data_IF_904902076744
#
_entry.id   IF_904902076744
#
_cell.length_a   1.000
_cell.length_b   1.000
_cell.length_c   1.000
_cell.angle_alpha   90.00
_cell.angle_beta   90.00
_cell.angle_gamma   90.00
#
_symmetry.space_group_name_H-M   'P 1'
#
loop_
_entity.id
_entity.type
_entity.pdbx_description
1 polymer ?
#
# COMPACT_ATOMS: atom_id res chain seq x y z
N UNK A 1 210.61 -158.95 -151.12
CA UNK A 1 210.31 -159.59 -150.07
C UNK A 1 210.01 -158.68 -148.67
N UNK A 2 210.23 -157.13 -148.36
CA UNK A 2 209.81 -156.18 -147.21
C UNK A 2 208.41 -155.72 -147.41
N UNK A 3 207.37 -156.38 -148.06
CA UNK A 3 206.23 -155.76 -148.46
C UNK A 3 205.69 -155.73 -146.89
N UNK A 4 205.71 -156.59 -145.73
CA UNK A 4 205.07 -157.23 -145.22
C UNK A 4 205.32 -156.29 -143.86
N UNK A 5 206.88 -155.67 -143.41
CA UNK A 5 207.13 -155.16 -142.14
C UNK A 5 207.04 -153.71 -141.93
N UNK A 6 207.07 -152.96 -143.42
CA UNK A 6 206.35 -151.67 -143.54
C UNK A 6 205.02 -150.84 -143.12
N UNK A 7 204.41 -151.69 -143.43
CA UNK A 7 202.73 -151.16 -142.75
C UNK A 7 202.31 -151.45 -141.64
N UNK A 8 203.20 -152.56 -140.76
CA UNK A 8 203.26 -152.57 -139.61
C UNK A 8 203.37 -151.34 -138.54
N UNK A 9 204.62 -150.37 -139.30
CA UNK A 9 205.98 -149.46 -138.46
C UNK A 9 204.80 -148.16 -138.88
N UNK A 10 204.28 -148.18 -139.60
CA UNK A 10 203.16 -147.10 -139.85
C UNK A 10 201.63 -146.78 -138.52
N UNK A 11 201.41 -148.15 -138.53
CA UNK A 11 200.20 -148.13 -137.77
C UNK A 11 200.37 -148.63 -136.32
N UNK A 12 201.65 -148.40 -135.82
CA UNK A 12 201.99 -148.25 -134.50
C UNK A 12 201.97 -146.94 -134.13
N UNK A 13 202.49 -145.66 -135.09
CA UNK A 13 202.65 -144.39 -134.35
C UNK A 13 201.60 -143.69 -134.61
N UNK A 14 200.34 -144.19 -135.36
CA UNK A 14 199.06 -143.49 -135.87
C UNK A 14 198.97 -143.43 -134.19
N UNK A 15 198.55 -145.03 -133.31
CA UNK A 15 197.77 -145.06 -132.13
C UNK A 15 198.40 -144.47 -131.03
N UNK A 16 199.84 -144.19 -130.94
CA UNK A 16 200.61 -143.48 -129.91
C UNK A 16 200.24 -141.62 -129.72
N UNK A 17 199.89 -141.24 -131.40
CA UNK A 17 199.59 -140.08 -131.22
C UNK A 17 198.39 -139.63 -130.56
N UNK A 18 197.23 -140.27 -131.13
CA UNK A 18 195.94 -140.32 -130.34
C UNK A 18 196.37 -140.28 -128.70
N UNK A 19 197.09 -141.26 -128.28
CA UNK A 19 197.00 -141.58 -126.85
C UNK A 19 197.59 -140.35 -125.99
N UNK A 20 198.48 -139.49 -126.78
CA UNK A 20 199.27 -138.72 -126.86
C UNK A 20 198.00 -137.34 -126.26
N UNK A 21 197.55 -137.16 -127.46
CA UNK A 21 196.15 -135.69 -127.35
C UNK A 21 195.02 -135.95 -126.52
N UNK A 22 194.10 -137.84 -125.87
CA UNK A 22 193.52 -138.05 -124.93
C UNK A 22 194.32 -137.95 -123.67
N UNK A 23 195.22 -137.80 -123.46
CA UNK A 23 196.06 -137.47 -121.98
C UNK A 23 195.71 -135.74 -121.52
N UNK A 24 196.09 -134.75 -122.82
CA UNK A 24 196.41 -133.72 -123.05
C UNK A 24 195.14 -132.83 -122.21
N UNK A 25 193.77 -133.93 -122.86
CA UNK A 25 192.50 -133.32 -122.71
C UNK A 25 191.64 -133.70 -121.31
N UNK A 26 192.51 -134.89 -120.75
CA UNK A 26 192.07 -135.17 -119.17
C UNK A 26 192.51 -134.29 -118.62
N UNK A 27 193.94 -133.19 -118.79
CA UNK A 27 194.85 -132.90 -117.68
C UNK A 27 193.71 -130.84 -117.43
N UNK A 28 192.86 -130.49 -118.33
CA UNK A 28 192.57 -129.51 -118.59
C UNK A 28 191.10 -129.61 -118.01
N UNK A 29 190.40 -130.95 -117.63
CA UNK A 29 189.54 -131.19 -117.29
C UNK A 29 189.72 -131.23 -115.64
N UNK A 30 190.91 -131.91 -115.12
CA UNK A 30 191.11 -131.58 -113.66
C UNK A 30 191.23 -130.33 -113.24
N UNK A 31 192.00 -129.45 -113.98
CA UNK A 31 192.00 -128.03 -113.45
C UNK A 31 191.13 -127.43 -113.12
N UNK A 32 190.25 -127.63 -114.10
CA UNK A 32 188.90 -126.47 -114.04
C UNK A 32 188.18 -127.58 -112.71
N UNK A 33 187.89 -128.39 -112.31
CA UNK A 33 187.38 -129.04 -111.09
C UNK A 33 187.98 -128.89 -109.73
N UNK A 34 189.15 -128.30 -110.24
CA UNK A 34 190.10 -127.76 -108.61
C UNK A 34 189.67 -126.36 -108.59
N UNK A 35 189.63 -125.59 -109.41
CA UNK A 35 189.16 -124.50 -109.09
C UNK A 35 187.94 -124.27 -108.95
N UNK A 36 186.40 -124.74 -109.42
CA UNK A 36 185.45 -124.83 -108.53
C UNK A 36 185.46 -125.65 -107.60
N UNK A 37 185.76 -126.20 -106.68
CA UNK A 37 186.04 -126.57 -104.86
C UNK A 37 186.54 -125.64 -104.32
N UNK A 38 187.41 -124.91 -104.55
CA UNK A 38 188.17 -123.65 -103.77
C UNK A 38 187.07 -122.68 -104.14
N UNK A 39 186.21 -122.35 -104.42
CA UNK A 39 185.06 -121.38 -104.30
C UNK A 39 183.57 -122.12 -103.72
N UNK A 40 183.97 -123.05 -103.41
CA UNK A 40 182.66 -123.40 -102.32
C UNK A 40 182.66 -123.95 -100.64
N UNK A 41 184.63 -123.71 -100.79
CA UNK A 41 184.95 -123.60 -99.14
C UNK A 41 184.90 -122.25 -98.63
N UNK A 42 185.11 -120.79 -99.25
CA UNK A 42 184.84 -119.67 -98.35
C UNK A 42 183.44 -119.26 -98.25
N UNK A 43 182.62 -119.32 -98.68
CA UNK A 43 181.72 -118.96 -98.53
C UNK A 43 179.97 -119.85 -97.92
N UNK A 44 180.67 -120.57 -97.51
CA UNK A 44 179.37 -121.45 -96.27
C UNK A 44 179.40 -120.77 -94.88
N UNK A 45 179.88 -120.20 -94.51
CA UNK A 45 179.74 -119.80 -92.88
C UNK A 45 179.02 -118.13 -93.37
N UNK A 46 178.96 -117.41 -94.45
CA UNK A 46 177.70 -116.10 -94.68
C UNK A 46 176.41 -116.84 -94.87
N UNK A 47 176.06 -118.02 -95.65
CA UNK A 47 174.94 -118.41 -95.55
C UNK A 47 174.30 -119.06 -94.26
N UNK A 48 175.04 -119.55 -93.39
CA UNK A 48 174.49 -120.15 -92.82
C UNK A 48 174.04 -118.87 -91.13
N UNK A 49 174.64 -118.02 -91.32
CA UNK A 49 174.07 -116.57 -90.53
C UNK A 49 172.57 -115.72 -90.70
N UNK A 50 172.90 -115.91 -92.60
CA UNK A 50 170.87 -115.55 -93.03
C UNK A 50 170.21 -115.78 -92.41
N UNK A 51 170.40 -117.48 -92.51
CA UNK A 51 169.12 -118.82 -92.31
C UNK A 51 168.69 -118.58 -90.88
N UNK A 52 169.64 -118.37 -89.40
CA UNK A 52 169.18 -117.89 -88.42
C UNK A 52 168.52 -117.26 -87.72
N UNK A 53 168.80 -115.77 -88.99
CA UNK A 53 167.97 -114.54 -88.41
C UNK A 53 166.82 -114.59 -89.41
N UNK A 54 166.54 -115.29 -90.34
CA UNK A 54 165.06 -115.61 -90.92
C UNK A 54 164.25 -116.06 -89.50
N UNK A 55 164.74 -117.39 -89.18
CA UNK A 55 164.17 -118.05 -88.30
C UNK A 55 163.91 -117.38 -86.92
N UNK A 56 164.29 -116.37 -86.55
CA UNK A 56 164.05 -115.61 -85.46
C UNK A 56 163.09 -114.76 -86.09
N UNK A 57 163.00 -113.78 -87.22
CA UNK A 57 162.00 -113.59 -87.75
C UNK A 57 160.57 -114.13 -88.03
N UNK A 58 160.49 -115.21 -88.46
CA UNK A 58 159.43 -116.17 -88.51
C UNK A 58 159.06 -116.68 -86.46
N UNK A 59 159.65 -116.74 -86.13
CA UNK A 59 159.24 -116.93 -84.42
C UNK A 59 158.62 -115.63 -83.95
N UNK A 60 158.98 -114.57 -84.06
CA UNK A 60 158.59 -113.12 -83.80
C UNK A 60 157.07 -112.86 -84.67
N UNK A 61 157.27 -113.23 -85.77
CA UNK A 61 155.73 -112.66 -86.78
C UNK A 61 154.84 -114.04 -85.82
N UNK A 62 154.83 -115.08 -85.83
CA UNK A 62 154.12 -116.24 -85.27
C UNK A 62 153.78 -115.78 -83.70
N UNK A 63 154.56 -114.94 -83.25
CA UNK A 63 153.83 -114.81 -81.93
C UNK A 63 153.46 -113.59 -81.61
N UNK A 64 153.44 -112.99 -82.61
CA UNK A 64 152.32 -111.36 -82.91
C UNK A 64 151.12 -112.25 -83.60
N UNK A 65 151.16 -113.02 -84.40
CA UNK A 65 149.71 -113.67 -84.97
C UNK A 65 148.82 -114.12 -84.03
N UNK A 66 149.45 -114.59 -83.28
CA UNK A 66 148.66 -115.37 -82.20
C UNK A 66 148.22 -114.47 -81.03
N UNK A 67 148.53 -113.36 -80.99
CA UNK A 67 147.95 -112.10 -80.25
C UNK A 67 146.99 -111.44 -81.03
N UNK A 68 147.38 -111.46 -82.18
CA UNK A 68 146.93 -110.73 -82.79
C UNK A 68 144.77 -111.03 -82.93
N UNK A 69 145.12 -112.32 -83.16
CA UNK A 69 144.13 -113.74 -83.31
C UNK A 69 143.45 -113.57 -82.03
N UNK A 70 143.68 -113.75 -80.54
CA UNK A 70 143.48 -113.52 -79.16
C UNK A 70 142.35 -112.26 -79.13
N UNK A 71 143.04 -110.98 -79.69
CA UNK A 71 142.35 -109.66 -79.35
C UNK A 71 141.65 -109.70 -80.75
N UNK A 72 141.74 -110.08 -81.91
CA UNK A 72 140.57 -110.15 -82.97
C UNK A 72 139.33 -110.66 -82.02
N UNK A 73 139.73 -112.14 -81.56
CA UNK A 73 138.54 -113.08 -81.22
C UNK A 73 137.69 -112.50 -80.01
N UNK A 74 138.13 -111.56 -79.00
CA UNK A 74 138.23 -110.68 -78.05
C UNK A 74 136.87 -109.40 -78.26
N UNK A 75 137.03 -109.02 -79.61
CA UNK A 75 136.60 -107.71 -79.98
C UNK A 75 135.03 -108.61 -81.12
N UNK A 76 135.10 -109.60 -81.54
CA UNK A 76 134.18 -109.91 -82.47
C UNK A 76 132.96 -110.77 -81.00
N UNK A 77 133.31 -111.35 -79.83
CA UNK A 77 132.87 -111.69 -78.66
C UNK A 77 132.13 -109.87 -78.07
N UNK A 78 133.06 -109.07 -77.92
CA UNK A 78 132.36 -107.71 -77.42
C UNK A 78 131.51 -107.28 -78.32
N UNK A 79 132.22 -107.05 -79.42
CA UNK A 79 130.49 -106.93 -80.81
C UNK A 79 129.36 -107.75 -80.57
N UNK A 80 129.55 -108.95 -80.95
CA UNK A 80 128.13 -109.94 -80.78
C UNK A 80 127.57 -109.52 -79.05
N UNK A 81 128.14 -109.05 -78.30
CA UNK A 81 127.48 -108.82 -76.83
C UNK A 81 126.92 -107.42 -76.75
N UNK A 82 127.39 -106.60 -77.06
CA UNK A 82 126.82 -105.53 -78.28
C UNK A 82 125.51 -105.06 -78.96
N UNK A 83 125.95 -105.90 -80.07
CA UNK A 83 124.34 -106.96 -80.56
C UNK A 83 123.36 -106.71 -79.79
N UNK A 84 124.01 -107.89 -78.80
CA UNK A 84 122.67 -108.41 -78.05
C UNK A 84 121.99 -107.16 -77.15
N UNK A 85 122.69 -106.41 -76.38
CA UNK A 85 122.50 -104.99 -75.76
C UNK A 85 121.57 -104.13 -77.02
N UNK A 86 121.84 -103.78 -78.32
CA UNK A 86 120.99 -102.99 -79.31
C UNK A 86 119.87 -103.79 -79.56
N UNK A 87 119.98 -105.04 -79.50
CA UNK A 87 118.26 -105.70 -79.35
C UNK A 87 117.59 -105.74 -78.59
N UNK A 88 118.30 -105.99 -77.42
CA UNK A 88 117.53 -105.84 -75.92
C UNK A 88 117.08 -104.25 -76.17
N UNK A 89 117.56 -103.47 -76.11
CA UNK A 89 117.25 -101.76 -76.06
C UNK A 89 116.12 -101.17 -77.27
N UNK A 90 116.05 -102.05 -78.38
CA UNK A 90 115.04 -101.78 -79.56
C UNK A 90 114.13 -102.28 -79.25
N UNK A 91 113.70 -104.03 -78.19
CA UNK A 91 112.56 -104.29 -78.10
C UNK A 91 112.23 -103.23 -77.22
N UNK A 92 112.68 -102.98 -75.69
CA UNK A 92 112.52 -102.23 -74.73
C UNK A 92 112.13 -100.57 -75.03
N UNK A 93 112.70 -100.42 -76.06
CA UNK A 93 112.26 -98.95 -77.06
C UNK A 93 110.64 -99.21 -77.29
N UNK A 94 110.56 -99.98 -78.14
CA UNK A 94 109.55 -100.48 -78.67
C UNK A 94 108.53 -100.62 -77.73
N UNK A 95 108.58 -101.36 -76.80
CA UNK A 95 107.60 -101.83 -75.57
C UNK A 95 107.28 -100.06 -74.90
N UNK A 96 108.28 -99.64 -74.63
CA UNK A 96 108.25 -97.93 -74.50
C UNK A 96 106.86 -97.04 -74.74
N UNK A 97 107.11 -97.24 -76.51
CA UNK A 97 106.68 -96.46 -77.46
C UNK A 97 104.74 -97.15 -77.44
N UNK A 98 104.84 -98.33 -76.83
CA UNK A 98 103.41 -98.93 -77.05
C UNK A 98 102.77 -98.38 -75.89
N UNK A 99 103.22 -98.71 -74.56
CA UNK A 99 103.64 -97.84 -72.97
C UNK A 99 102.80 -96.65 -73.51
N UNK A 100 103.52 -95.45 -74.41
CA UNK A 100 103.67 -94.18 -74.09
C UNK A 100 102.09 -94.14 -75.07
N UNK A 101 102.28 -94.79 -75.84
CA UNK A 101 100.69 -94.44 -76.96
C UNK A 101 99.57 -95.22 -76.20
N UNK A 102 99.89 -96.43 -75.46
CA UNK A 102 98.30 -96.54 -74.72
C UNK A 102 98.10 -95.62 -73.49
N UNK A 103 99.32 -95.30 -72.77
CA UNK A 103 98.92 -93.90 -71.87
C UNK A 103 98.56 -92.74 -72.20
N UNK A 104 99.22 -92.27 -73.41
CA UNK A 104 98.42 -91.14 -74.16
C UNK A 104 97.11 -91.34 -74.51
N UNK A 105 96.74 -92.05 -74.79
CA UNK A 105 95.41 -92.37 -75.39
C UNK A 105 94.71 -92.61 -74.27
N UNK A 106 94.86 -92.98 -72.98
CA UNK A 106 94.26 -92.82 -71.73
C UNK A 106 94.20 -91.83 -71.22
N UNK A 107 95.27 -90.67 -71.03
CA UNK A 107 95.47 -89.39 -70.84
C UNK A 107 94.24 -88.60 -71.88
N UNK A 108 94.18 -88.71 -72.83
CA UNK A 108 93.14 -87.99 -73.97
C UNK A 108 92.11 -88.38 -73.65
N UNK A 109 91.46 -90.02 -73.00
CA UNK A 109 90.29 -90.07 -72.65
C UNK A 109 89.82 -89.49 -71.75
N UNK A 110 90.65 -89.88 -70.72
CA UNK A 110 90.67 -88.95 -68.99
C UNK A 110 90.10 -87.01 -69.39
N UNK A 111 91.04 -86.20 -70.04
CA UNK A 111 91.34 -85.66 -70.27
C UNK A 111 89.78 -84.99 -70.62
N UNK A 112 89.20 -85.91 -72.04
CA UNK A 112 87.97 -85.34 -72.60
C UNK A 112 87.00 -85.83 -71.62
N UNK A 113 86.79 -86.76 -70.42
CA UNK A 113 85.66 -87.01 -69.73
C UNK A 113 85.55 -85.93 -68.40
N UNK A 114 87.35 -85.47 -68.06
CA UNK A 114 87.40 -84.10 -67.52
C UNK A 114 86.80 -83.18 -67.87
N UNK A 115 86.91 -82.55 -68.93
CA UNK A 115 86.08 -81.45 -69.59
C UNK A 115 84.83 -81.92 -69.87
N UNK A 116 83.88 -82.83 -70.22
CA UNK A 116 82.96 -83.01 -69.99
C UNK A 116 81.91 -82.99 -68.80
N UNK A 117 82.87 -83.59 -67.62
CA UNK A 117 82.12 -83.35 -66.31
C UNK A 117 82.18 -81.77 -65.86
N UNK A 118 83.25 -81.33 -66.40
CA UNK A 118 83.53 -79.66 -66.29
C UNK A 118 82.21 -78.55 -66.29
N UNK A 119 81.86 -79.01 -67.71
CA UNK A 119 80.46 -78.42 -68.58
C UNK A 119 79.57 -78.79 -67.85
N UNK A 120 79.32 -80.09 -67.35
CA UNK A 120 78.22 -80.85 -66.95
C UNK A 120 78.23 -79.53 -65.55
N UNK A 121 78.82 -79.58 -64.72
CA UNK A 121 79.46 -79.03 -63.48
C UNK A 121 78.98 -77.19 -63.91
N UNK A 122 79.73 -76.92 -64.77
CA UNK A 122 79.08 -75.09 -65.35
C UNK A 122 77.50 -75.32 -65.40
N UNK A 123 76.86 -75.44 -66.39
CA UNK A 123 75.58 -75.93 -66.71
C UNK A 123 74.71 -76.27 -65.17
N UNK A 124 75.03 -77.31 -64.49
CA UNK A 124 74.36 -77.92 -62.96
C UNK A 124 74.65 -76.41 -62.45
N UNK A 125 75.68 -76.05 -62.42
CA UNK A 125 75.45 -74.51 -61.16
C UNK A 125 74.77 -73.47 -61.69
N UNK A 126 74.88 -73.72 -63.34
CA UNK A 126 73.74 -72.20 -63.96
C UNK A 126 72.47 -73.01 -64.05
N UNK A 127 72.07 -73.36 -64.02
CA UNK A 127 70.39 -73.97 -63.55
C UNK A 127 69.96 -73.61 -61.77
N UNK A 128 71.21 -74.68 -61.27
CA UNK A 128 71.18 -74.27 -59.71
C UNK A 128 70.62 -72.70 -58.85
N UNK A 129 71.78 -71.60 -59.88
CA UNK A 129 71.50 -70.18 -59.48
C UNK A 129 70.38 -69.97 -59.99
N UNK A 130 69.53 -69.98 -61.32
CA UNK A 130 68.49 -69.87 -61.91
C UNK A 130 67.47 -70.39 -61.05
N UNK A 131 67.40 -71.49 -60.65
CA UNK A 131 66.24 -71.99 -59.62
C UNK A 131 66.30 -71.35 -58.11
N UNK A 132 67.93 -70.87 -57.69
CA UNK A 132 67.53 -69.87 -56.56
C UNK A 132 66.74 -68.71 -56.23
N UNK A 133 67.77 -68.17 -57.93
CA UNK A 133 66.64 -66.74 -58.49
C UNK A 133 65.24 -66.83 -58.23
N UNK A 134 64.89 -67.63 -58.63
CA UNK A 134 63.42 -67.87 -59.10
C UNK A 134 62.49 -68.35 -58.02
N UNK A 135 63.42 -69.26 -57.31
CA UNK A 135 62.82 -69.21 -55.81
C UNK A 135 62.85 -68.02 -54.53
N UNK A 136 63.95 -67.02 -54.62
CA UNK A 136 63.75 -65.75 -53.97
C UNK A 136 62.84 -64.19 -54.64
N UNK A 137 62.93 -64.79 -56.01
CA UNK A 137 61.81 -64.09 -56.54
C UNK A 137 60.24 -63.99 -56.60
N UNK A 138 59.92 -65.28 -56.00
CA UNK A 138 58.49 -66.29 -55.99
C UNK A 138 58.38 -65.42 -54.22
N UNK A 139 59.68 -66.05 -53.43
CA UNK A 139 59.16 -65.31 -51.86
C UNK A 139 59.15 -64.02 -51.41
N UNK A 140 59.52 -63.40 -52.65
CA UNK A 140 59.62 -61.70 -52.63
C UNK A 140 58.55 -61.21 -53.25
N UNK A 141 57.58 -62.12 -53.75
CA UNK A 141 56.30 -61.36 -54.67
C UNK A 141 55.55 -62.22 -53.36
N UNK A 142 55.51 -63.32 -52.71
CA UNK A 142 54.60 -63.78 -51.74
C UNK A 142 54.38 -63.11 -50.59
N UNK A 143 55.85 -61.86 -49.86
CA UNK A 143 55.81 -61.60 -48.57
C UNK A 143 55.23 -60.21 -49.31
N UNK A 144 55.28 -59.55 -50.41
CA UNK A 144 54.79 -58.29 -50.93
C UNK A 144 53.59 -58.63 -51.12
N UNK A 145 52.88 -59.58 -51.69
CA UNK A 145 51.50 -59.50 -51.48
C UNK A 145 50.81 -60.14 -50.14
N UNK A 146 51.55 -61.20 -49.39
CA UNK A 146 50.87 -61.29 -47.93
C UNK A 146 51.03 -59.68 -47.22
N UNK A 147 51.86 -58.62 -47.00
CA UNK A 147 52.45 -57.65 -46.54
C UNK A 147 50.94 -56.36 -46.89
N UNK A 148 50.49 -56.80 -48.32
CA UNK A 148 49.54 -55.81 -49.06
C UNK A 148 48.18 -55.99 -48.68
N UNK A 149 47.88 -57.32 -48.84
CA UNK A 149 46.20 -58.08 -47.65
C UNK A 149 46.32 -57.82 -46.31
N UNK A 150 47.66 -57.65 -45.60
CA UNK A 150 47.63 -57.35 -44.34
C UNK A 150 47.43 -56.03 -43.60
N UNK A 151 48.01 -55.00 -44.67
CA UNK A 151 47.82 -53.22 -44.59
C UNK A 151 46.94 -52.93 -45.09
N UNK A 152 46.05 -53.63 -46.52
CA UNK A 152 44.45 -53.13 -46.64
C UNK A 152 43.68 -53.36 -45.56
N UNK A 153 43.74 -54.87 -45.03
CA UNK A 153 42.87 -55.60 -43.95
C UNK A 153 42.97 -54.44 -42.45
N UNK A 154 44.13 -54.44 -42.30
CA UNK A 154 44.22 -53.65 -40.94
C UNK A 154 43.76 -51.87 -41.76
N UNK A 155 44.05 -51.42 -42.69
CA UNK A 155 43.32 -50.58 -42.92
C UNK A 155 42.18 -50.33 -42.84
N UNK A 156 41.64 -51.33 -43.84
CA UNK A 156 39.77 -51.20 -43.46
C UNK A 156 39.01 -51.10 -42.10
N UNK A 157 40.04 -52.50 -41.33
CA UNK A 157 39.39 -52.45 -39.76
C UNK A 157 39.57 -50.94 -39.16
N UNK A 158 40.84 -50.06 -39.00
CA UNK A 158 40.85 -48.78 -39.00
C UNK A 158 39.55 -48.10 -38.84
N UNK A 159 39.23 -48.00 -40.70
CA UNK A 159 38.62 -46.86 -41.18
C UNK A 159 37.17 -47.41 -40.81
N UNK A 160 36.77 -48.70 -40.63
CA UNK A 160 35.83 -49.08 -40.32
C UNK A 160 35.54 -48.77 -38.09
N UNK A 161 36.73 -48.67 -37.86
CA UNK A 161 36.79 -48.44 -36.36
C UNK A 161 36.46 -46.82 -36.39
N UNK A 162 36.74 -46.50 -36.67
CA UNK A 162 36.49 -44.59 -37.14
C UNK A 162 35.54 -44.17 -37.40
N UNK A 163 35.10 -44.60 -38.52
CA UNK A 163 33.34 -44.47 -38.67
C UNK A 163 32.53 -45.08 -37.52
N UNK A 164 32.74 -45.76 -36.92
CA UNK A 164 31.99 -46.50 -35.72
C UNK A 164 32.38 -45.36 -34.64
N UNK A 165 33.67 -45.20 -34.40
CA UNK A 165 33.63 -43.79 -33.62
C UNK A 165 33.15 -42.54 -33.66
N UNK A 166 33.44 -42.17 -34.96
CA UNK A 166 32.73 -40.60 -35.64
C UNK A 166 31.16 -40.87 -35.51
N UNK A 167 30.56 -41.67 -35.70
CA UNK A 167 29.29 -41.50 -35.36
C UNK A 167 28.90 -41.77 -34.42
N UNK A 168 29.00 -43.06 -33.46
CA UNK A 168 28.83 -42.92 -31.91
C UNK A 168 29.24 -41.66 -31.05
N UNK A 169 30.24 -40.91 -31.11
CA UNK A 169 30.45 -39.31 -30.74
C UNK A 169 29.26 -38.40 -31.37
N UNK A 170 29.10 -38.63 -32.59
CA UNK A 170 28.04 -37.66 -33.59
C UNK A 170 26.80 -37.95 -32.76
N UNK A 171 26.20 -39.18 -32.24
CA UNK A 171 24.58 -39.38 -31.92
C UNK A 171 25.31 -39.22 -30.35
N UNK A 172 26.24 -39.75 -29.76
CA UNK A 172 26.29 -38.59 -28.37
C UNK A 172 26.08 -37.42 -27.90
N UNK A 173 26.53 -36.38 -29.11
CA UNK A 173 26.73 -35.07 -29.03
C UNK A 173 25.70 -34.69 -29.47
N UNK A 174 24.75 -35.20 -30.60
CA UNK A 174 23.27 -35.13 -30.45
C UNK A 174 22.09 -35.06 -29.41
N UNK A 175 22.39 -36.13 -28.64
CA UNK A 175 22.11 -36.42 -27.73
C UNK A 175 21.77 -35.61 -26.20
N UNK A 176 23.15 -35.73 -25.90
CA UNK A 176 23.61 -34.04 -25.75
C UNK A 176 22.74 -32.98 -25.18
N UNK A 177 22.56 -32.71 -27.00
CA UNK A 177 22.48 -31.08 -27.27
C UNK A 177 21.02 -31.44 -26.96
N UNK A 178 20.64 -32.49 -27.50
CA UNK A 178 18.77 -32.79 -27.53
C UNK A 178 18.30 -32.35 -26.44
N UNK A 179 19.00 -33.39 -25.28
CA UNK A 179 18.70 -32.84 -23.97
C UNK A 179 18.91 -31.63 -23.33
N UNK A 180 19.91 -31.24 -23.27
CA UNK A 180 20.25 -30.10 -22.74
C UNK A 180 19.12 -29.09 -23.38
N UNK A 181 19.09 -29.13 -24.88
CA UNK A 181 17.89 -28.48 -25.55
C UNK A 181 16.26 -28.00 -24.73
N UNK A 182 16.12 -29.61 -24.30
CA UNK A 182 14.48 -30.03 -24.11
C UNK A 182 14.29 -29.21 -22.29
N UNK A 183 15.75 -29.30 -21.61
CA UNK A 183 15.65 -29.11 -20.63
C UNK A 183 16.12 -27.68 -20.44
N UNK A 184 16.29 -26.77 -21.53
CA UNK A 184 16.35 -25.33 -21.50
C UNK A 184 14.77 -24.59 -21.92
N UNK A 185 14.27 -25.57 -22.53
CA UNK A 185 13.19 -25.02 -22.99
C UNK A 185 11.71 -25.14 -21.58
N UNK A 186 12.06 -26.80 -21.14
CA UNK A 186 11.49 -26.66 -20.14
C UNK A 186 11.51 -25.71 -18.77
N UNK A 187 12.77 -25.09 -18.12
CA UNK A 187 13.14 -24.43 -17.43
C UNK A 187 12.81 -22.70 -17.69
N UNK A 188 12.92 -22.25 -19.18
CA UNK A 188 12.03 -21.28 -19.41
C UNK A 188 10.35 -21.06 -19.70
N UNK A 189 9.93 -22.42 -20.12
CA UNK A 189 8.02 -22.72 -19.48
C UNK A 189 7.82 -22.54 -18.58
N UNK A 190 8.85 -23.04 -17.27
CA UNK A 190 8.61 -23.05 -16.06
C UNK A 190 7.99 -21.75 -15.57
N UNK A 191 10.06 -21.13 -15.66
CA UNK A 191 9.70 -19.65 -15.33
C UNK A 191 8.80 -18.87 -16.02
N UNK A 192 8.20 -19.04 -17.45
CA UNK A 192 7.14 -18.20 -17.88
C UNK A 192 5.76 -18.40 -17.09
N UNK A 193 5.90 -19.60 -16.37
CA UNK A 193 4.55 -19.72 -16.32
C UNK A 193 4.57 -19.49 -14.16
N UNK A 194 5.18 -19.43 -13.83
CA UNK A 194 5.72 -18.69 -12.64
C UNK A 194 5.66 -17.44 -12.80
N UNK A 195 6.33 -16.59 -13.37
CA UNK A 195 5.87 -14.97 -14.08
C UNK A 195 4.58 -14.90 -13.90
N UNK A 196 3.96 -15.63 -14.73
CA UNK A 196 2.67 -15.61 -15.75
C UNK A 196 1.18 -15.54 -14.02
N UNK A 197 1.84 -16.89 -13.32
CA UNK A 197 1.23 -16.68 -12.01
C UNK A 197 1.86 -16.19 -10.94
N UNK A 198 2.88 -15.45 -10.61
CA UNK A 198 2.67 -14.36 -9.61
C UNK A 198 2.30 -13.01 -10.17
N UNK A 199 2.54 -13.11 -11.55
CA UNK A 199 1.49 -11.50 -12.04
C UNK A 199 -0.47 -11.83 -11.90
N UNK A 200 -0.73 -12.80 -12.48
CA UNK A 200 -1.77 -12.97 -11.98
C UNK A 200 -2.32 -12.71 -10.32
N UNK A 201 -1.60 -13.35 -9.28
CA UNK A 201 -1.54 -13.19 -8.10
C UNK A 201 -1.41 -11.51 -7.83
N UNK A 202 -0.51 -10.84 -8.09
CA UNK A 202 -0.33 -9.19 -7.66
C UNK A 202 -1.55 -8.58 -8.53
N UNK A 203 -2.59 -9.00 -9.84
CA UNK A 203 -4.15 -8.60 -9.96
C UNK A 203 -4.66 -8.72 -9.08
N UNK A 204 -4.78 -10.09 -8.49
CA UNK A 204 -5.68 -10.19 -7.83
C UNK A 204 -5.83 -9.68 -6.28
N UNK A 205 -4.66 -9.58 -5.85
CA UNK A 205 -4.30 -8.92 -4.84
C UNK A 205 -4.64 -7.23 -4.76
N UNK A 206 -4.14 -6.72 -5.88
CA UNK A 206 -4.66 -5.31 -6.11
C UNK A 206 -6.44 -5.48 -6.20
N UNK A 207 -7.30 -6.05 -6.89
CA UNK A 207 -8.63 -6.21 -7.17
C UNK A 207 -9.13 -6.19 -5.56
N UNK A 208 -8.83 -7.30 -5.01
CA UNK A 208 -8.52 -7.03 -3.62
C UNK A 208 -8.36 -5.92 -2.09
N UNK A 209 -7.48 -5.39 -2.84
CA UNK A 209 -7.33 -4.15 -2.01
C UNK A 209 -8.70 -3.07 -2.29
N UNK A 210 -8.72 -2.95 -3.78
CA UNK A 210 -9.97 -1.96 -4.12
C UNK A 210 -10.84 -2.45 -3.46
N UNK A 211 -11.71 -3.82 -3.44
CA UNK A 211 -12.96 -4.20 -2.90
C UNK A 211 -12.67 -3.78 -1.30
N UNK A 212 -11.61 -4.03 -1.02
CA UNK A 212 -11.79 -3.98 0.65
C UNK A 212 -12.00 -2.06 0.97
N UNK A 213 -11.30 -1.37 0.54
CA UNK A 213 -11.38 0.00 0.10
C UNK A 213 -12.77 0.27 0.09
N UNK A 214 -13.91 -0.40 -1.11
CA UNK A 214 -14.97 -0.04 -0.94
C UNK A 214 -15.85 -0.70 0.28
N UNK A 215 -15.73 -1.57 0.35
CA UNK A 215 -16.24 -2.17 1.23
C UNK A 215 -16.06 -1.44 2.94
N UNK A 216 -14.79 -0.46 2.94
CA UNK A 216 -14.96 0.38 4.66
C UNK A 216 -15.84 1.38 4.20
N UNK A 217 -15.49 2.30 2.57
CA UNK A 217 -16.34 3.65 2.23
C UNK A 217 -17.74 3.26 2.56
N UNK A 218 -18.40 2.21 2.24
CA UNK A 218 -19.81 1.42 2.40
C UNK A 218 -20.10 1.60 3.98
N UNK A 219 -19.00 0.79 4.33
CA UNK A 219 -19.55 0.50 6.25
C UNK A 219 -19.21 1.99 6.89
N UNK A 220 -18.49 2.64 6.38
CA UNK A 220 -18.39 4.12 6.99
C UNK A 220 -19.96 5.29 6.66
N UNK A 221 -20.25 4.76 5.32
CA UNK A 221 -21.92 5.49 5.36
C UNK A 221 -22.79 4.88 5.84
N UNK A 222 -22.81 3.44 5.61
CA UNK A 222 -23.84 2.61 6.69
C UNK A 222 -23.83 3.17 8.45
N UNK A 223 -22.25 3.45 8.97
CA UNK A 223 -22.65 3.79 10.40
C UNK A 223 -22.86 5.22 10.56
N UNK A 224 -22.77 6.45 9.45
CA UNK A 224 -23.19 7.93 9.30
C UNK A 224 -24.52 8.12 8.90
N UNK A 225 -25.20 6.96 7.94
CA UNK A 225 -26.35 7.09 7.90
C UNK A 225 -27.11 6.35 9.76
N UNK A 226 -26.71 5.25 9.82
CA UNK A 226 -26.88 4.54 11.22
C UNK A 226 -26.91 5.81 12.63
N UNK A 227 -26.18 6.64 12.69
CA UNK A 227 -26.09 7.75 13.56
C UNK A 227 -26.69 8.84 13.18
N UNK A 228 -27.16 8.95 12.40
CA UNK A 228 -28.40 10.54 11.73
C UNK A 228 -29.63 9.88 11.91
N UNK A 229 -29.75 8.38 11.51
CA UNK A 229 -31.39 7.54 12.15
C UNK A 229 -31.37 8.14 13.48
N UNK A 230 -30.27 7.21 14.54
CA UNK A 230 -30.54 7.04 15.53
C UNK A 230 -30.68 8.67 16.17
N UNK A 231 -30.15 10.04 16.26
CA UNK A 231 -30.14 10.72 15.98
C UNK A 231 -31.39 12.03 16.12
N UNK A 232 -32.14 11.51 14.70
CA UNK A 232 -33.51 11.80 14.23
C UNK A 232 -34.65 10.86 15.31
N UNK A 233 -33.99 9.74 15.82
CA UNK A 233 -35.25 9.06 16.33
C UNK A 233 -35.67 9.48 17.98
N UNK A 234 -34.01 10.50 18.21
CA UNK A 234 -33.77 10.66 19.45
C UNK A 234 -34.57 12.31 19.33
N UNK A 235 -34.49 12.82 18.65
CA UNK A 235 -35.57 14.29 18.11
C UNK A 235 -36.65 14.03 18.87
N UNK A 236 -37.61 12.83 17.41
CA UNK A 236 -39.06 12.45 17.46
C UNK A 236 -38.99 12.50 19.00
N UNK A 237 -38.41 11.43 19.64
CA UNK A 237 -38.98 10.31 20.73
C UNK A 237 -38.88 12.12 22.01
N UNK A 238 -37.85 13.38 21.73
CA UNK A 238 -37.72 14.33 22.82
C UNK A 238 -39.39 15.15 22.11
N UNK A 239 -39.27 15.77 20.65
CA UNK A 239 -41.22 15.99 20.61
C UNK A 239 -42.30 15.79 20.88
N UNK A 240 -42.06 14.18 21.01
CA UNK A 240 -43.22 13.80 21.21
C UNK A 240 -43.22 13.61 22.92
N UNK A 241 -42.71 13.40 23.54
CA UNK A 241 -42.81 13.98 25.44
C UNK A 241 -42.92 15.08 25.42
N UNK A 242 -42.81 16.42 24.42
CA UNK A 242 -43.08 18.02 25.07
C UNK A 242 -44.27 17.99 24.61
N UNK A 243 -44.77 17.34 23.35
CA UNK A 243 -46.29 16.93 23.02
C UNK A 243 -46.79 16.30 24.09
N UNK A 244 -47.07 15.24 24.56
CA UNK A 244 -47.41 14.72 25.51
C UNK A 244 -47.39 15.51 27.03
N UNK A 245 -46.50 15.93 27.39
CA UNK A 245 -46.67 17.45 28.51
C UNK A 245 -47.38 18.44 28.01
N UNK A 246 -47.72 18.88 27.23
CA UNK A 246 -48.42 19.98 26.46
C UNK A 246 -50.13 19.06 26.44
N UNK A 247 -50.22 18.03 25.82
CA UNK A 247 -51.87 17.32 26.15
C UNK A 247 -51.63 17.57 27.43
N UNK A 248 -51.11 16.37 28.57
CA UNK A 248 -51.60 16.58 29.66
C UNK A 248 -51.34 18.27 30.23
N UNK A 249 -50.92 19.12 30.23
CA UNK A 249 -51.11 20.60 30.62
C UNK A 249 -52.94 20.92 29.94
N UNK A 250 -53.18 20.47 28.95
CA UNK A 250 -54.06 21.04 28.41
C UNK A 250 -55.64 20.17 28.46
N UNK A 251 -55.78 18.81 28.61
CA UNK A 251 -56.17 18.20 29.89
C UNK A 251 -56.55 18.65 31.22
N UNK A 252 -56.03 18.90 31.73
CA UNK A 252 -55.62 20.06 33.04
C UNK A 252 -56.61 20.92 33.26
N UNK A 253 -56.69 21.70 31.95
CA UNK A 253 -57.35 22.94 31.66
C UNK A 253 -58.58 22.76 31.38
N UNK A 254 -59.04 21.93 30.76
CA UNK A 254 -59.85 21.11 29.98
C UNK A 254 -60.98 20.78 31.42
N UNK A 255 -60.56 20.07 32.28
CA UNK A 255 -61.13 19.49 33.47
C UNK A 255 -61.50 20.40 34.30
N UNK A 256 -60.38 21.71 34.48
CA UNK A 256 -60.86 22.41 35.90
C UNK A 256 -61.82 23.75 34.62
N UNK A 257 -61.88 23.81 33.42
CA UNK A 257 -62.97 24.37 32.94
C UNK A 257 -64.17 24.01 32.82
N UNK A 258 -64.48 22.78 32.75
CA UNK A 258 -65.33 21.73 32.84
C UNK A 258 -65.60 21.55 34.04
N UNK A 259 -65.34 22.04 34.98
CA UNK A 259 -65.69 21.60 36.45
C UNK A 259 -66.38 22.94 36.66
N UNK A 260 -65.75 24.14 36.46
CA UNK A 260 -66.08 25.76 36.36
C UNK A 260 -67.92 25.58 35.75
N UNK A 261 -67.67 25.38 34.86
CA UNK A 261 -68.74 25.30 34.02
C UNK A 261 -69.95 24.33 33.95
N UNK A 262 -69.06 23.12 35.31
CA UNK A 262 -70.97 22.38 35.41
C UNK A 262 -71.06 23.21 37.29
N UNK A 263 -70.12 24.35 38.10
CA UNK A 263 -70.65 25.17 39.31
C UNK A 263 -70.85 26.13 38.58
N UNK A 264 -70.89 27.12 37.51
CA UNK A 264 -71.77 28.24 37.30
C UNK A 264 -73.00 27.65 36.76
N UNK A 265 -73.08 26.25 35.84
CA UNK A 265 -74.70 25.97 35.93
C UNK A 265 -75.44 25.83 37.01
N UNK A 266 -74.91 25.16 38.16
CA UNK A 266 -75.35 24.95 39.27
C UNK A 266 -75.86 25.80 39.78
N UNK A 267 -74.57 27.20 39.94
CA UNK A 267 -75.64 28.23 40.42
C UNK A 267 -76.79 29.15 39.95
N UNK A 268 -76.34 28.81 38.59
CA UNK A 268 -77.28 29.67 37.34
C UNK A 268 -78.80 29.01 38.03
N UNK A 269 -78.83 27.53 37.49
CA UNK A 269 -80.39 27.11 38.12
C UNK A 269 -80.80 27.16 39.49
N UNK A 270 -79.82 27.59 40.96
CA UNK A 270 -79.93 27.97 42.13
C UNK A 270 -80.51 29.23 42.21
N UNK A 271 -80.26 30.38 41.05
CA UNK A 271 -80.50 31.62 40.76
C UNK A 271 -82.12 31.63 40.16
N UNK A 272 -82.24 30.66 39.26
CA UNK A 272 -83.12 30.70 38.15
C UNK A 272 -84.34 30.12 39.03
N UNK A 273 -84.07 29.28 40.69
CA UNK A 273 -84.89 28.79 41.39
C UNK A 273 -85.44 29.98 42.73
N UNK A 274 -84.69 30.39 42.84
CA UNK A 274 -84.73 31.62 43.94
C UNK A 274 -85.97 33.00 42.95
N UNK A 275 -85.13 33.22 42.15
CA UNK A 275 -86.21 34.22 40.72
C UNK A 275 -87.40 33.67 40.90
N UNK A 276 -87.87 31.96 40.88
CA UNK A 276 -89.22 31.39 40.50
C UNK A 276 -89.79 32.07 42.40
N UNK A 277 -89.27 31.66 43.30
CA UNK A 277 -89.65 31.61 44.93
C UNK A 277 -89.85 33.11 44.75
N UNK A 278 -89.17 33.95 44.45
CA UNK A 278 -89.18 35.53 44.75
C UNK A 278 -90.46 36.15 44.06
N UNK A 279 -90.70 35.42 42.86
CA UNK A 279 -92.17 36.12 41.84
C UNK A 279 -93.07 35.70 42.59
N UNK A 280 -93.02 34.52 42.81
CA UNK A 280 -94.22 33.62 43.46
C UNK A 280 -94.54 34.88 44.59
N UNK A 281 -93.53 34.87 45.69
CA UNK A 281 -93.68 36.08 46.65
C UNK A 281 -93.99 37.38 46.13
N UNK A 282 -93.61 37.81 45.37
CA UNK A 282 -93.69 39.47 44.53
C UNK A 282 -95.82 39.02 44.35
N UNK A 283 -95.67 38.16 43.20
CA UNK A 283 -97.75 38.34 43.00
C UNK A 283 -98.39 37.64 44.12
N UNK A 284 -98.08 36.83 45.20
CA UNK A 284 -98.32 36.78 46.37
C UNK A 284 -98.81 38.06 47.64
N UNK A 285 -98.24 38.77 47.11
CA UNK A 285 -97.91 40.43 48.07
C UNK A 285 -98.70 41.19 47.35
N UNK A 286 -98.41 41.12 45.92
CA UNK A 286 -99.23 41.98 45.05
C UNK A 286 -100.84 42.21 45.41
N UNK A 287 -101.13 40.47 45.57
CA UNK A 287 -102.46 39.90 45.43
C UNK A 287 -103.33 40.51 46.25
N UNK A 288 -102.48 40.44 47.87
CA UNK A 288 -102.60 40.50 48.77
C UNK A 288 -102.81 42.48 49.34
N UNK A 289 -102.32 43.40 48.57
CA UNK A 289 -101.69 44.84 48.57
C UNK A 289 -103.23 45.03 47.90
N UNK A 290 -103.44 44.03 46.73
CA UNK A 290 -104.40 44.74 45.43
C UNK A 290 -105.30 44.43 46.43
N UNK A 291 -105.85 43.77 47.20
CA UNK A 291 -107.36 43.13 48.17
C UNK A 291 -107.09 43.81 49.06
N UNK A 292 -106.27 44.69 50.06
CA UNK A 292 -106.52 45.21 51.07
C UNK A 292 -106.78 46.98 50.05
N UNK A 293 -106.05 47.12 49.23
CA UNK A 293 -106.46 48.92 48.55
C UNK A 293 -107.90 48.73 48.38
N UNK A 294 -108.67 47.43 47.37
CA UNK A 294 -109.48 46.90 47.37
C UNK A 294 -110.87 46.99 48.37
N UNK A 295 -110.69 46.93 49.54
CA UNK A 295 -111.04 46.57 50.54
C UNK A 295 -110.77 48.33 51.47
N UNK A 296 -109.95 48.94 51.42
CA UNK A 296 -109.88 50.21 51.58
C UNK A 296 -110.59 50.95 50.82
N UNK A 297 -110.87 51.11 49.50
CA UNK A 297 -111.46 52.05 48.79
C UNK A 297 -112.99 51.67 48.80
N UNK A 298 -113.34 50.12 49.24
CA UNK A 298 -114.88 49.76 49.52
C UNK A 298 -115.10 50.52 50.74
N UNK A 299 -114.45 50.57 51.74
CA UNK A 299 -114.51 51.13 52.96
C UNK A 299 -114.49 52.84 53.13
N UNK A 300 -113.44 53.28 52.17
CA UNK A 300 -113.78 54.65 51.83
C UNK A 300 -115.33 55.42 51.26
N UNK A 301 -115.60 54.54 49.97
CA UNK A 301 -116.70 55.06 49.34
C UNK A 301 -117.56 54.64 50.27
N UNK A 302 -117.81 53.88 51.06
CA UNK A 302 -118.89 53.87 52.03
C UNK A 302 -119.29 55.06 53.17
N UNK A 303 -117.91 55.31 53.00
CA UNK A 303 -117.99 56.08 54.39
C UNK A 303 -117.90 58.00 53.47
N UNK A 304 -117.69 58.35 52.13
CA UNK A 304 -118.05 58.75 51.30
C UNK A 304 -119.61 59.48 51.33
N UNK A 305 -119.93 57.98 50.69
CA UNK A 305 -121.69 58.37 50.95
C UNK A 305 -122.07 58.26 52.22
N UNK A 306 -121.48 57.82 53.35
CA UNK A 306 -122.28 58.22 54.32
C UNK A 306 -122.20 59.99 54.78
N UNK A 307 -121.24 60.46 54.55
CA UNK A 307 -121.18 62.21 54.82
C UNK A 307 -121.46 62.73 53.41
N UNK A 308 -121.98 62.35 52.59
CA UNK A 308 -123.22 63.03 51.34
C UNK A 308 -124.46 62.86 51.94
N UNK A 309 -124.88 62.06 52.32
CA UNK A 309 -126.14 62.22 52.96
C UNK A 309 -125.88 62.99 54.20
N UNK A 310 -125.39 62.92 55.28
CA UNK A 310 -124.77 64.29 56.47
C UNK A 310 -124.90 65.52 55.88
N UNK A 311 -124.25 65.68 54.80
CA UNK A 311 -124.19 66.88 54.19
C UNK A 311 -125.63 67.55 53.49
N UNK A 312 -125.93 66.83 52.78
CA UNK A 312 -127.43 66.91 52.39
C UNK A 312 -128.45 67.24 53.37
N UNK A 313 -128.23 66.58 55.01
CA UNK A 313 -129.63 66.90 56.07
C UNK A 313 -128.77 68.17 56.21
N UNK A 314 -127.29 68.75 56.20
CA UNK A 314 -126.92 69.94 57.07
C UNK A 314 -127.70 71.01 56.23
N UNK A 315 -127.43 70.68 54.52
CA UNK A 315 -128.03 71.92 53.69
C UNK A 315 -129.38 72.10 53.70
N UNK A 316 -130.10 70.96 53.79
CA UNK A 316 -131.76 70.94 53.96
C UNK A 316 -131.82 71.99 55.45
N UNK A 317 -130.82 71.92 56.74
CA UNK A 317 -130.82 72.50 57.83
C UNK A 317 -130.93 74.28 57.73
N UNK A 318 -129.60 74.65 57.10
CA UNK A 318 -129.54 75.80 56.78
C UNK A 318 -130.35 76.70 56.05
N UNK A 319 -130.81 75.88 55.06
CA UNK A 319 -132.42 77.04 54.10
C UNK A 319 -133.36 76.70 54.97
N UNK A 320 -133.74 76.12 55.95
CA UNK A 320 -134.54 76.27 56.85
C UNK A 320 -134.45 77.53 58.07
N UNK A 321 -133.67 77.48 58.14
CA UNK A 321 -132.78 78.24 59.05
C UNK A 321 -132.53 79.47 58.25
N UNK A 322 -132.36 79.83 57.29
CA UNK A 322 -132.26 81.37 56.32
C UNK A 322 -133.65 81.69 56.10
N UNK A 323 -134.70 80.73 55.87
CA UNK A 323 -135.95 80.84 55.61
C UNK A 323 -136.89 81.48 56.62
N UNK A 324 -136.58 81.21 57.83
CA UNK A 324 -136.87 81.47 58.99
C UNK A 324 -136.58 83.07 59.50
N UNK A 325 -135.58 83.18 58.87
CA UNK A 325 -134.81 84.49 59.36
C UNK A 325 -135.02 85.50 58.73
N UNK A 326 -135.53 85.53 57.96
CA UNK A 326 -136.02 86.74 56.68
C UNK A 326 -137.08 86.76 57.21
N UNK A 327 -138.22 86.36 58.14
CA UNK A 327 -139.50 86.74 58.16
C UNK A 327 -139.25 88.01 59.27
N UNK A 328 -140.25 89.05 59.34
CA UNK A 328 -140.28 90.22 59.84
C UNK A 328 -141.20 89.88 61.27
N UNK A 329 -142.22 88.93 61.01
CA UNK A 329 -143.03 88.51 62.12
C UNK A 329 -142.81 87.63 62.62
N UNK A 330 -142.32 87.48 63.98
CA UNK A 330 -141.70 86.59 65.07
C UNK A 330 -142.68 85.21 65.30
N UNK A 331 -144.15 85.34 64.78
CA UNK A 331 -145.04 84.28 64.46
C UNK A 331 -145.50 83.79 63.16
N UNK A 332 -145.01 84.46 62.33
CA UNK A 332 -144.75 83.48 60.94
C UNK A 332 -143.19 82.92 60.78
N UNK A 333 -142.32 83.18 61.26
CA UNK A 333 -141.14 82.45 61.51
C UNK A 333 -141.31 81.24 61.74
N UNK A 334 -142.48 80.95 63.33
CA UNK A 334 -142.25 80.22 64.23
C UNK A 334 -143.55 79.25 63.26
N UNK A 335 -144.38 79.45 62.35
CA UNK A 335 -145.17 78.36 60.90
C UNK A 335 -144.21 78.02 60.25
N UNK A 336 -143.17 78.85 59.76
CA UNK A 336 -142.22 77.76 58.74
C UNK A 336 -141.70 77.04 58.95
N UNK A 337 -140.75 77.03 60.37
CA UNK A 337 -140.19 75.83 61.53
C UNK A 337 -141.38 75.14 61.50
N UNK A 338 -142.79 75.14 61.45
CA UNK A 338 -143.77 74.17 61.76
C UNK A 338 -144.30 73.60 60.65
N UNK A 339 -144.14 74.17 59.77
CA UNK A 339 -144.23 73.67 57.91
C UNK A 339 -143.34 72.58 57.75
N UNK A 340 -141.59 72.95 58.19
CA UNK A 340 -140.85 71.87 58.15
C UNK A 340 -140.54 70.70 59.13
N UNK A 341 -142.01 70.69 59.89
CA UNK A 341 -141.95 69.16 61.13
C UNK A 341 -141.23 69.56 62.61
N UNK A 342 -140.69 70.99 62.33
CA UNK A 342 -140.30 70.95 63.82
C UNK A 342 -141.11 71.22 65.02
N UNK A 343 -142.31 71.64 64.73
CA UNK A 343 -143.45 71.93 65.68
C UNK A 343 -143.48 70.98 67.06
N UNK A 344 -143.68 69.76 66.67
CA UNK A 344 -144.59 68.83 66.81
C UNK A 344 -143.51 67.85 67.75
N UNK A 345 -142.19 67.23 67.06
CA UNK A 345 -140.80 65.58 67.72
C UNK A 345 -139.85 66.19 68.14
N UNK A 346 -139.48 67.77 67.85
CA UNK A 346 -138.00 68.19 67.99
C UNK A 346 -137.35 68.02 69.73
N UNK A 347 -136.56 67.21 69.70
CA UNK A 347 -135.92 67.66 71.53
C UNK A 347 -135.40 69.04 71.83
N UNK A 348 -136.18 69.33 72.97
CA UNK A 348 -136.31 70.88 73.97
C UNK A 348 -134.68 71.70 73.57
N UNK A 349 -133.75 70.43 73.60
CA UNK A 349 -132.62 71.33 73.43
C UNK A 349 -132.04 71.57 71.83
N UNK A 350 -132.42 71.03 71.00
CA UNK A 350 -132.09 71.12 69.60
C UNK A 350 -132.96 72.38 69.04
N UNK A 351 -134.38 71.95 69.19
CA UNK A 351 -135.62 73.52 69.52
C UNK A 351 -134.48 74.83 69.72
N UNK A 352 -134.30 74.66 70.88
CA UNK A 352 -133.91 75.74 71.85
C UNK A 352 -132.52 76.48 70.80
N UNK A 353 -131.21 75.39 70.83
CA UNK A 353 -130.68 75.96 69.82
C UNK A 353 -130.67 76.67 68.25
N UNK A 354 -131.62 76.06 67.62
CA UNK A 354 -132.19 76.34 66.47
C UNK A 354 -132.75 77.84 66.38
N UNK A 355 -133.77 77.95 67.31
CA UNK A 355 -134.14 79.58 68.10
C UNK A 355 -132.88 80.34 68.27
N UNK A 356 -132.12 79.85 69.08
CA UNK A 356 -130.65 81.00 69.08
C UNK A 356 -129.87 81.28 67.83
N UNK A 357 -129.96 80.26 66.78
CA UNK A 357 -129.09 80.42 65.38
C UNK A 357 -130.30 81.52 65.09
N UNK A 358 -131.30 81.45 64.48
CA UNK A 358 -132.57 82.02 63.91
C UNK A 358 -131.99 83.70 64.72
N UNK A 359 -132.14 83.87 65.74
CA UNK A 359 -131.71 85.10 66.18
C UNK A 359 -130.33 85.79 65.95
N UNK A 360 -129.71 84.92 65.67
CA UNK A 360 -128.47 85.27 65.81
C UNK A 360 -127.85 85.63 63.95
N UNK A 361 -128.70 84.72 63.05
CA UNK A 361 -128.75 84.84 61.89
C UNK A 361 -129.37 86.49 61.91
N UNK A 362 -130.75 86.90 62.57
CA UNK A 362 -131.38 88.45 62.20
C UNK A 362 -130.49 89.29 62.80
N UNK A 363 -129.51 89.16 63.72
CA UNK A 363 -128.79 90.14 64.82
C UNK A 363 -127.35 90.36 63.67
N UNK A 364 -127.14 89.02 62.82
CA UNK A 364 -126.47 89.26 61.77
C UNK A 364 -125.90 90.32 60.88
N UNK A 365 -127.69 89.94 60.12
CA UNK A 365 -127.90 91.16 59.12
C UNK A 365 -128.20 91.90 59.31
N UNK A 366 -128.59 92.65 60.44
CA UNK A 366 -128.23 93.89 60.96
C UNK A 366 -127.19 94.60 61.08
N UNK A 367 -126.14 94.13 61.37
CA UNK A 367 -124.60 94.46 61.70
C UNK A 367 -124.10 94.64 60.27
N UNK A 368 -124.33 93.59 59.31
CA UNK A 368 -123.54 93.81 57.78
C UNK A 368 -124.27 94.91 56.82
N UNK A 369 -125.52 95.51 57.33
CA UNK A 369 -126.04 96.48 56.90
C UNK A 369 -125.83 97.70 57.03
N UNK A 370 -125.16 97.74 58.43
CA UNK A 370 -124.10 99.16 59.07
C UNK A 370 -123.01 98.99 58.98
N UNK A 371 -122.22 97.65 58.57
CA UNK A 371 -120.13 97.65 58.51
C UNK A 371 -120.24 97.90 57.13
N UNK A 372 -121.07 97.65 56.01
CA UNK A 372 -120.78 98.23 54.90
C UNK A 372 -120.56 99.37 54.17
N UNK A 373 -121.82 100.32 55.12
CA UNK A 373 -121.46 102.08 55.40
C UNK A 373 -120.22 102.65 55.82
N UNK A 374 -119.96 101.99 56.92
CA UNK A 374 -118.86 102.33 57.46
C UNK A 374 -117.32 102.21 56.67
N UNK A 375 -117.09 101.32 56.04
CA UNK A 375 -116.02 100.71 55.51
C UNK A 375 -116.03 101.42 54.00
N UNK A 376 -116.99 102.17 53.59
CA UNK A 376 -116.87 102.66 52.23
C UNK A 376 -116.45 104.46 52.60
N UNK A 377 -117.14 104.86 53.94
CA UNK A 377 -116.28 106.32 54.38
C UNK A 377 -114.43 106.35 54.97
N UNK A 378 -113.88 105.25 55.37
CA UNK A 378 -112.59 104.76 55.85
C UNK A 378 -112.19 104.69 54.36
N UNK A 379 -112.06 104.15 53.71
CA UNK A 379 -111.43 104.19 51.90
C UNK A 379 -111.19 105.52 51.59
N UNK A 380 -111.91 106.50 51.47
CA UNK A 380 -111.68 107.69 50.93
C UNK A 380 -110.71 108.59 51.51
N UNK A 381 -111.10 108.41 52.91
CA UNK A 381 -109.88 109.16 53.74
C UNK A 381 -108.77 108.90 53.83
N UNK A 382 -108.09 107.35 53.57
CA UNK A 382 -106.58 106.95 53.75
C UNK A 382 -106.12 107.31 52.02
N UNK A 383 -107.06 107.74 51.04
CA UNK A 383 -106.23 108.05 49.78
C UNK A 383 -105.72 109.57 50.15
N UNK A 384 -106.94 110.37 50.47
CA UNK A 384 -105.92 111.83 50.62
C UNK A 384 -104.48 111.63 51.72
N UNK A 385 -104.85 110.82 52.28
CA UNK A 385 -103.31 111.01 53.34
C UNK A 385 -102.49 110.26 52.17
N UNK A 386 -102.04 109.64 51.44
CA UNK A 386 -100.90 109.06 51.44
C UNK A 386 -100.74 109.67 49.92
N UNK A 387 -101.42 110.70 49.22
CA UNK A 387 -100.53 111.75 48.67
C UNK A 387 -99.99 112.73 48.77
N UNK A 388 -100.04 113.36 50.50
CA UNK A 388 -99.37 114.71 50.95
C UNK A 388 -97.94 113.95 51.49
N UNK A 389 -97.81 112.67 51.65
CA UNK A 389 -96.34 111.96 51.90
C UNK A 389 -95.45 112.32 51.08
N UNK A 390 -96.17 111.77 49.66
CA UNK A 390 -95.33 111.82 48.82
C UNK A 390 -94.50 112.53 47.81
N UNK A 391 -94.97 114.07 48.73
CA UNK A 391 -94.74 115.51 48.01
C UNK A 391 -93.22 116.03 49.28
N UNK A 392 -93.50 115.33 50.54
CA UNK A 392 -92.59 115.39 51.34
C UNK A 392 -91.45 115.24 51.55
N UNK A 393 -91.80 113.77 50.67
CA UNK A 393 -90.36 113.37 50.64
C UNK A 393 -89.10 114.20 49.60
N UNK A 394 -89.55 114.38 48.17
CA UNK A 394 -88.89 114.38 47.10
C UNK A 394 -88.58 115.79 47.53
N UNK A 395 -88.65 117.27 48.54
CA UNK A 395 -88.36 117.97 48.98
C UNK A 395 -87.18 117.37 49.80
N UNK A 396 -87.12 116.68 50.25
CA UNK A 396 -85.55 115.98 51.27
C UNK A 396 -84.35 115.69 50.55
N UNK A 397 -84.90 114.99 49.34
CA UNK A 397 -83.70 114.67 48.35
C UNK A 397 -82.45 115.80 48.05
N UNK A 398 -83.41 116.93 47.66
CA UNK A 398 -82.61 118.09 47.08
C UNK A 398 -81.34 118.44 47.85
N UNK A 399 -82.12 118.41 49.44
CA UNK A 399 -81.19 118.87 50.66
C UNK A 399 -80.22 118.05 50.70
N UNK A 400 -79.61 117.30 50.24
CA UNK A 400 -79.12 116.33 50.67
C UNK A 400 -77.72 116.21 49.29
N UNK A 401 -77.72 116.88 48.16
CA UNK A 401 -76.76 116.78 47.01
C UNK A 401 -76.00 118.27 47.48
N UNK A 402 -76.30 119.42 48.67
CA UNK A 402 -75.71 120.44 48.29
C UNK A 402 -74.46 120.29 49.35
N UNK A 403 -74.43 119.02 50.89
CA UNK A 403 -73.52 118.82 51.48
C UNK A 403 -72.45 118.30 51.31
N UNK A 404 -71.97 117.75 50.24
CA UNK A 404 -71.10 116.74 49.73
C UNK A 404 -69.81 116.99 49.90
N UNK A 405 -69.28 118.52 49.63
CA UNK A 405 -67.95 118.89 50.17
C UNK A 405 -67.68 119.13 51.32
N UNK A 406 -68.32 119.36 52.46
CA UNK A 406 -68.06 119.55 53.83
C UNK A 406 -67.70 118.03 54.36
N UNK A 407 -68.71 116.92 54.30
CA UNK A 407 -68.71 115.41 54.65
C UNK A 407 -67.57 114.94 54.45
N UNK A 408 -66.79 115.25 53.33
CA UNK A 408 -65.38 114.25 53.02
C UNK A 408 -64.04 115.11 53.72
N UNK A 409 -64.28 116.51 54.31
CA UNK A 409 -63.27 117.34 55.20
C UNK A 409 -63.61 116.63 56.46
N UNK A 410 -64.61 116.50 57.01
CA UNK A 410 -64.95 116.12 58.29
C UNK A 410 -64.65 114.62 58.91
N UNK A 411 -64.66 113.70 57.11
CA UNK A 411 -64.04 112.38 57.24
C UNK A 411 -62.34 112.37 56.96
N UNK A 412 -62.04 113.09 56.80
CA UNK A 412 -60.14 113.56 56.86
C UNK A 412 -59.68 113.95 58.32
N UNK A 413 -60.56 114.80 58.98
CA UNK A 413 -60.54 115.22 60.42
C UNK A 413 -60.11 114.23 61.26
N UNK A 414 -61.51 112.69 60.95
CA UNK A 414 -62.03 112.22 61.82
C UNK A 414 -60.58 110.91 61.97
N UNK A 415 -60.15 110.64 60.94
CA UNK A 415 -59.00 109.60 60.45
C UNK A 415 -57.93 110.30 61.46
N UNK A 416 -57.51 111.03 61.38
CA UNK A 416 -56.56 111.87 62.36
C UNK A 416 -56.50 112.38 63.40
N UNK A 417 -57.76 112.64 64.01
CA UNK A 417 -57.98 112.31 65.58
C UNK A 417 -57.88 110.53 66.07
N UNK A 418 -58.54 109.57 65.14
CA UNK A 418 -58.39 108.70 66.01
C UNK A 418 -56.74 108.30 66.10
N UNK A 419 -55.89 108.59 64.87
CA UNK A 419 -54.35 108.17 64.80
C UNK A 419 -54.04 108.98 66.44
N UNK A 420 -54.40 109.87 66.65
CA UNK A 420 -53.53 110.51 68.04
C UNK A 420 -54.04 109.70 69.26
N UNK A 421 -55.47 109.07 69.12
CA UNK A 421 -56.05 108.86 70.16
C UNK A 421 -55.08 107.15 70.63
N UNK A 422 -54.62 107.03 69.47
CA UNK A 422 -54.14 105.16 69.91
C UNK A 422 -52.35 105.56 70.10
N UNK A 423 -51.90 106.70 70.01
CA UNK A 423 -50.47 107.19 70.40
C UNK A 423 -50.86 107.69 71.84
N UNK A 424 -52.02 108.35 72.08
CA UNK A 424 -52.04 108.41 73.65
C UNK A 424 -52.35 107.50 74.42
N UNK A 425 -52.61 106.63 73.98
CA UNK A 425 -53.44 104.93 75.20
C UNK A 425 -51.64 104.46 75.23
N UNK A 426 -50.87 104.61 73.73
CA UNK A 426 -49.75 103.32 74.20
C UNK A 426 -48.85 104.39 75.13
N UNK A 427 -48.92 105.93 74.80
CA UNK A 427 -48.08 106.52 76.61
C UNK A 427 -48.59 106.23 77.79
N UNK A 428 -49.79 105.89 77.49
CA UNK A 428 -50.42 105.50 79.29
C UNK A 428 -50.06 104.37 79.55
N UNK A 429 -50.14 103.30 78.42
CA UNK A 429 -49.50 101.91 78.89
C UNK A 429 -47.72 102.12 79.33
N UNK A 430 -46.87 102.81 78.81
CA UNK A 430 -45.99 103.09 79.13
C UNK A 430 -45.65 103.72 80.38
N UNK A 431 -46.17 104.55 80.99
CA UNK A 431 -46.89 105.01 82.29
C UNK A 431 -46.77 104.23 83.21
N UNK A 432 -47.66 103.13 83.03
CA UNK A 432 -48.78 102.38 83.88
C UNK A 432 -47.27 101.16 84.01
N UNK A 433 -46.47 100.89 83.37
CA UNK A 433 -45.12 100.29 83.65
C UNK A 433 -44.48 100.61 84.37
N UNK A 434 -43.95 101.82 84.39
CA UNK A 434 -43.21 102.73 85.59
C UNK A 434 -43.80 102.60 86.29
N UNK A 435 -45.59 102.66 86.74
CA UNK A 435 -45.68 102.61 88.07
C UNK A 435 -46.09 101.63 88.60
N UNK A 436 -45.72 100.33 88.17
CA UNK A 436 -45.71 98.74 88.29
C UNK A 436 -43.83 98.42 88.99
N UNK A 437 -43.16 99.19 88.38
CA UNK A 437 -41.87 99.31 88.74
C UNK A 437 -41.93 99.98 90.03
N UNK A 438 -42.22 100.99 90.28
CA UNK A 438 -42.16 102.09 91.62
C UNK A 438 -43.02 101.00 92.15
N UNK A 439 -43.69 100.09 92.31
CA UNK A 439 -44.73 99.40 93.17
C UNK A 439 -43.50 97.95 94.01
N UNK A 440 -42.81 97.66 92.76
CA UNK A 440 -41.89 96.66 93.10
C UNK A 440 -40.60 97.18 93.89
N UNK A 441 -40.58 98.01 94.03
CA UNK A 441 -39.24 99.04 94.74
C UNK A 441 -39.83 99.84 95.80
N UNK A 442 -41.11 99.79 96.36
CA UNK A 442 -41.82 99.51 97.55
C UNK A 442 -41.98 98.46 98.32
N UNK A 443 -42.14 97.12 97.34
CA UNK A 443 -42.17 96.22 98.15
C UNK A 443 -40.60 95.64 98.74
N UNK A 444 -39.90 95.76 97.62
CA UNK A 444 -38.53 95.61 98.41
C UNK A 444 -38.41 96.44 99.38
N UNK A 445 -38.69 97.65 99.61
CA UNK A 445 -38.97 98.47 100.98
C UNK A 445 -39.33 97.77 102.12
N UNK A 446 -40.40 97.47 101.71
CA UNK A 446 -40.93 96.41 102.71
C UNK A 446 -40.68 94.76 103.44
N UNK A 447 -39.77 94.59 102.23
CA UNK A 447 -38.76 93.11 102.89
C UNK A 447 -37.83 93.66 103.36
N UNK A 448 -37.56 95.17 103.32
CA UNK A 448 -35.99 95.29 104.00
C UNK A 448 -36.47 96.13 105.54
N UNK A 449 -37.63 96.20 105.97
CA UNK A 449 -38.49 96.67 106.91
C UNK A 449 -38.64 95.86 107.74
N UNK A 450 -39.14 94.49 107.18
CA UNK A 450 -39.40 92.92 107.83
C UNK A 450 -38.00 92.62 108.05
N UNK A 451 -36.77 92.67 107.80
CA UNK A 451 -35.42 92.25 108.14
C UNK A 451 -35.16 93.32 109.14
N UNK A 452 -35.05 94.20 109.53
CA UNK A 452 -35.19 95.64 110.50
C UNK A 452 -36.02 94.94 111.72
N UNK A 453 -37.72 94.52 111.74
CA UNK A 453 -38.41 93.78 112.74
C UNK A 453 -37.31 92.47 113.26
N UNK A 454 -36.96 91.13 112.63
CA UNK A 454 -36.37 90.66 113.09
C UNK A 454 -35.26 90.55 113.80
N UNK A 455 -34.43 91.61 113.39
CA UNK A 455 -33.12 92.23 114.41
C UNK A 455 -33.50 92.81 115.39
N UNK A 456 -34.46 93.71 115.62
CA UNK A 456 -35.11 93.78 116.87
C UNK A 456 -35.53 92.75 117.92
N UNK A 457 -36.64 91.63 117.25
CA UNK A 457 -36.26 90.44 118.26
C UNK A 457 -35.00 89.37 118.59
N UNK A 458 -34.19 89.79 117.55
CA UNK A 458 -32.50 89.28 118.38
C UNK A 458 -32.43 90.42 119.68
N UNK A 459 -32.29 91.46 119.42
CA UNK A 459 -31.98 92.09 120.44
C UNK A 459 -33.10 91.80 121.66
N UNK A 460 -34.38 92.02 121.49
CA UNK A 460 -35.50 91.27 122.80
C UNK A 460 -34.61 90.05 123.49
N UNK A 461 -33.79 89.02 122.32
CA UNK A 461 -33.35 87.72 123.39
C UNK A 461 -32.05 87.83 123.44
N UNK A 462 -32.04 89.26 123.75
CA UNK A 462 -30.66 89.31 124.80
C UNK A 462 -30.60 90.09 126.33
N UNK A 463 -32.08 90.89 126.51
CA UNK A 463 -32.38 91.14 127.91
C UNK A 463 -33.64 90.04 128.57
N UNK A 464 -33.53 88.88 127.51
CA UNK A 464 -33.72 87.91 128.61
C UNK A 464 -32.71 86.77 129.36
N UNK A 465 -31.77 87.53 129.53
CA UNK A 465 -30.69 86.91 130.22
C UNK A 465 -30.20 88.21 131.07
N UNK A 466 -30.89 88.51 132.16
CA UNK A 466 -30.77 89.39 133.10
C UNK A 466 -31.30 88.28 134.31
N UNK A 467 -31.96 86.97 133.84
CA UNK A 467 -32.57 86.63 135.15
C UNK A 467 -32.04 84.80 135.29
N UNK A 468 -31.07 84.66 135.84
CA UNK A 468 -30.29 83.43 136.39
C UNK A 468 -29.35 84.07 137.49
N UNK A 469 -29.34 84.34 138.57
CA UNK A 469 -30.30 84.90 139.92
C UNK A 469 -31.49 84.37 139.10
#
# INVERSE_FOLDING_TARGET
MHQKEIDNERQARAEHDFMAQKLIIKVEELQSRIHNKDFKSEHYDEELCDRQDIEKEVMYLRKENVVLEASLNSKTNENVEIQKEVQSCKQTLALLKQDKEYLNKQLTEVTTKCKVFEEQVIVLNQELGKIKQDREELYEKYISVREKYKSEYEMKLRDELDVITTKTNTELDKIKNNTKEMYERENRNLREARDNALAEKDRAVHAEQQMTSRYEQVFQEYRELQGASDSKVTELHSDLKLKQFELDRLQMLYEETSQSLKQANVDTTKYQHKLEVLNKEFYTLQASTDKQINELQSTNTDATKKLSIYEKLEQELDDVILQAAQLESEVDAERVLFAYGYGANVPSTAKRRMQQSIHLARRVLKLERMNTTLQGQLEDEKRKRDELLQELSNTTNILNEAQQPYNYLIESIRVRDSQIKSLQENNTLLEEDIRKLQQEQDKLAESKNKITADLERLLNQREVLILYV
#
